data_IF_521555706960
#
_entry.id   IF_521555706960
#
_cell.length_a   1.000
_cell.length_b   1.000
_cell.length_c   1.000
_cell.angle_alpha   90.00
_cell.angle_beta   90.00
_cell.angle_gamma   90.00
#
_symmetry.space_group_name_H-M   'P 1'
#
loop_
_entity.id
_entity.type
_entity.pdbx_description
1 polymer ?
#
# COMPACT_ATOMS: atom_id res chain seq x y z
N UNK A 1 7.00 7.58 12.88
CA UNK A 1 5.41 6.78 13.66
C UNK A 1 4.48 6.86 12.83
N UNK A 2 5.02 5.69 12.41
CA UNK A 2 3.70 4.82 11.71
C UNK A 2 1.97 5.57 11.85
N UNK A 3 1.16 5.20 11.51
CA UNK A 3 -0.15 5.05 11.81
C UNK A 3 -1.09 4.10 11.51
N UNK A 4 0.32 3.45 12.55
CA UNK A 4 -0.20 1.87 12.56
C UNK A 4 -1.09 1.42 13.66
N UNK A 5 -1.76 0.22 13.97
CA UNK A 5 -2.34 0.24 15.40
C UNK A 5 -1.37 -0.23 16.36
N UNK A 6 -1.24 -0.13 17.88
CA UNK A 6 -0.18 -0.53 18.50
C UNK A 6 -0.11 -1.88 18.65
N UNK A 7 -1.37 -2.56 18.56
CA UNK A 7 -1.64 -3.99 18.58
C UNK A 7 -0.76 -4.57 17.54
N UNK A 8 -0.64 -4.14 16.22
CA UNK A 8 -0.39 -4.84 15.24
C UNK A 8 1.16 -4.27 15.11
N UNK A 9 1.61 -3.16 15.81
CA UNK A 9 2.83 -3.00 15.98
C UNK A 9 3.50 -4.16 17.01
N UNK A 10 3.10 -4.38 18.14
CA UNK A 10 3.19 -5.37 19.14
C UNK A 10 3.56 -6.60 18.51
N UNK A 11 2.61 -7.52 17.53
CA UNK A 11 2.79 -8.66 17.10
C UNK A 11 3.59 -8.61 16.35
N UNK A 12 4.03 -7.46 15.33
CA UNK A 12 5.04 -7.42 14.46
C UNK A 12 6.27 -7.57 14.80
N UNK A 13 6.59 -6.69 16.01
CA UNK A 13 7.94 -7.11 17.02
C UNK A 13 7.96 -8.38 17.49
N UNK A 14 6.84 -8.56 17.78
CA UNK A 14 6.77 -10.44 18.45
C UNK A 14 7.36 -11.54 17.90
N UNK A 15 6.69 -11.18 16.15
CA UNK A 15 7.39 -12.05 15.36
C UNK A 15 8.70 -11.78 14.75
N UNK A 16 8.78 -10.60 14.47
CA UNK A 16 10.03 -10.02 14.35
C UNK A 16 11.39 -10.67 15.06
N UNK A 17 10.95 -11.15 16.59
CA UNK A 17 12.18 -10.68 17.28
C UNK A 17 12.26 -12.56 17.23
N UNK A 18 11.43 -13.46 16.93
CA UNK A 18 10.99 -14.71 16.78
C UNK A 18 12.24 -14.97 15.34
N UNK A 19 12.35 -14.00 14.66
CA UNK A 19 12.84 -14.57 13.37
C UNK A 19 14.56 -14.09 13.62
N UNK A 20 15.21 -15.55 13.55
CA UNK A 20 16.88 -15.25 13.75
C UNK A 20 17.58 -14.51 12.75
N UNK A 21 17.09 -14.35 11.62
CA UNK A 21 17.67 -13.74 10.49
C UNK A 21 17.96 -11.89 10.34
N UNK A 22 16.79 -11.46 11.27
CA UNK A 22 16.83 -10.09 12.04
C UNK A 22 18.17 -10.10 12.96
N UNK A 23 18.62 -11.25 13.29
CA UNK A 23 19.99 -11.18 14.92
C UNK A 23 21.11 -11.06 13.68
N UNK A 24 21.08 -11.25 12.96
CA UNK A 24 22.35 -11.31 12.01
C UNK A 24 22.31 -10.87 11.16
N UNK A 25 23.63 -9.45 11.32
CA UNK A 25 23.52 -8.65 10.74
C UNK A 25 24.20 -8.46 9.27
N UNK A 26 24.69 -9.63 8.36
CA UNK A 26 24.75 -10.20 7.49
C UNK A 26 23.84 -10.51 6.46
N UNK A 27 22.70 -11.45 7.42
CA UNK A 27 21.99 -12.33 6.72
C UNK A 27 20.61 -11.17 6.71
N UNK A 28 20.67 -10.01 7.37
CA UNK A 28 20.07 -8.83 7.31
C UNK A 28 20.12 -8.07 5.82
N UNK A 29 21.36 -7.72 5.82
CA UNK A 29 22.10 -6.88 4.95
C UNK A 29 21.68 -7.72 3.38
N UNK A 30 21.62 -9.58 3.30
CA UNK A 30 21.19 -10.28 2.40
C UNK A 30 19.99 -10.33 1.95
N UNK A 31 18.92 -9.80 3.00
CA UNK A 31 18.33 -9.80 2.86
C UNK A 31 17.39 -8.70 1.72
N UNK A 32 17.73 -7.49 2.18
CA UNK A 32 18.36 -5.96 1.80
C UNK A 32 18.67 -6.29 0.38
N UNK A 33 19.54 -7.53 -0.47
CA UNK A 33 19.77 -7.91 -1.76
C UNK A 33 18.93 -7.29 -2.88
N UNK A 34 17.70 -8.19 -2.13
CA UNK A 34 16.19 -8.22 -2.94
C UNK A 34 16.18 -6.97 -3.22
N UNK A 35 16.09 -6.43 -5.10
CA UNK A 35 15.55 -5.68 -5.61
C UNK A 35 14.24 -4.78 -4.85
N UNK A 36 13.42 -5.47 -4.29
CA UNK A 36 12.13 -4.83 -3.81
C UNK A 36 12.29 -3.76 -3.15
N UNK A 37 13.69 -4.15 -1.69
CA UNK A 37 14.33 -3.59 -0.68
C UNK A 37 15.34 -2.76 -0.70
N UNK A 38 15.82 -2.95 -1.56
CA UNK A 38 17.55 -2.77 -1.65
C UNK A 38 17.60 -1.15 -1.35
N UNK A 39 16.89 -0.02 -1.60
CA UNK A 39 16.91 0.99 -2.13
C UNK A 39 16.64 1.66 -0.43
N UNK A 40 16.36 1.08 0.33
CA UNK A 40 16.12 1.08 2.20
C UNK A 40 17.19 0.51 2.80
N UNK A 41 17.88 -0.32 2.07
CA UNK A 41 19.15 -0.84 2.68
C UNK A 41 20.34 0.40 3.26
N UNK A 42 20.47 1.48 2.79
CA UNK A 42 21.02 2.52 3.30
C UNK A 42 20.59 3.35 4.30
N UNK A 43 19.42 3.44 4.43
CA UNK A 43 18.71 4.08 5.15
C UNK A 43 18.60 3.88 6.74
N UNK A 44 18.65 2.48 6.65
CA UNK A 44 18.95 1.72 8.09
C UNK A 44 20.14 1.96 8.91
N UNK A 45 20.18 2.61 10.08
CA UNK A 45 20.91 2.57 10.73
C UNK A 45 21.58 1.20 11.70
N UNK A 46 23.36 1.47 11.96
CA UNK A 46 23.41 -0.05 12.32
C UNK A 46 23.07 -0.06 13.59
N UNK A 47 22.01 -0.63 13.95
CA UNK A 47 21.71 -0.28 15.45
C UNK A 47 22.17 -2.03 16.24
N UNK A 48 22.98 -1.70 17.20
CA UNK A 48 24.01 -2.57 18.39
C UNK A 48 23.20 -3.74 18.35
N UNK A 49 21.83 -3.52 18.25
CA UNK A 49 21.06 -4.36 19.76
C UNK A 49 19.49 -4.89 18.28
N UNK A 50 19.39 -6.27 18.73
CA UNK A 50 18.16 -6.61 17.67
C UNK A 50 16.50 -6.08 17.76
N UNK A 51 16.63 -5.65 19.05
CA UNK A 51 15.23 -5.71 19.32
C UNK A 51 15.19 -3.92 19.48
N UNK A 52 16.56 -2.89 18.97
CA UNK A 52 15.96 -1.73 18.67
C UNK A 52 16.07 -1.58 16.86
N UNK A 53 16.98 -2.18 16.68
CA UNK A 53 17.07 -2.97 14.89
C UNK A 53 15.64 -3.15 14.60
N UNK A 54 14.63 -3.91 15.09
CA UNK A 54 13.13 -4.04 14.84
C UNK A 54 12.49 -2.35 15.04
N UNK A 55 12.84 -2.28 16.21
CA UNK A 55 12.01 -0.82 16.06
C UNK A 55 12.57 0.24 15.34
N UNK A 56 13.53 0.42 14.81
CA UNK A 56 13.90 1.32 13.71
C UNK A 56 13.40 1.01 12.68
N UNK A 57 13.70 -0.66 12.30
CA UNK A 57 13.05 -0.67 10.72
C UNK A 57 11.95 -0.75 10.45
N UNK A 58 10.63 -0.99 11.76
CA UNK A 58 9.61 -0.13 11.65
C UNK A 58 9.07 0.94 11.66
N UNK A 59 9.78 2.11 12.20
CA UNK A 59 9.54 3.14 12.47
C UNK A 59 9.90 3.75 11.07
N UNK A 60 10.91 3.42 10.39
CA UNK A 60 11.80 3.84 9.23
C UNK A 60 11.31 3.32 7.76
N UNK A 61 10.52 2.21 7.81
CA UNK A 61 10.12 1.75 6.81
C UNK A 61 8.35 1.71 6.84
N UNK A 62 7.87 1.85 8.23
CA UNK A 62 6.47 2.25 7.98
C UNK A 62 5.93 3.56 7.82
N UNK A 63 6.51 4.94 7.53
CA UNK A 63 6.62 6.10 7.35
C UNK A 63 7.09 5.93 5.82
N UNK A 64 7.55 5.12 5.07
CA UNK A 64 8.20 5.24 3.74
C UNK A 64 6.98 4.54 2.43
N UNK A 65 6.88 4.67 1.53
CA UNK A 65 6.18 4.38 0.44
C UNK A 65 7.34 4.23 -0.64
N UNK A 66 6.93 2.66 -1.47
CA UNK A 66 7.89 2.79 -3.15
C UNK A 66 7.06 3.49 -3.83
N UNK A 67 8.02 4.45 -4.55
CA UNK A 67 7.05 5.66 -5.50
C UNK A 67 7.18 4.73 -6.80
N UNK A 68 7.38 4.11 -7.12
CA UNK A 68 7.09 2.71 -7.97
C UNK A 68 5.68 1.94 -7.96
N UNK A 69 5.46 1.49 -7.03
CA UNK A 69 4.43 0.13 -6.34
C UNK A 69 2.97 0.85 -6.18
N UNK A 70 3.27 1.78 -5.65
CA UNK A 70 2.36 2.63 -4.26
C UNK A 70 2.15 1.26 -3.10
N UNK A 71 3.25 0.58 -2.64
CA UNK A 71 3.01 -0.11 -1.67
C UNK A 71 4.27 0.08 -0.77
N UNK A 72 4.06 0.14 0.71
CA UNK A 72 4.96 0.32 1.97
C UNK A 72 5.82 -0.33 2.00
N UNK A 73 7.19 0.24 2.80
CA UNK A 73 8.43 -0.41 2.43
C UNK A 73 8.61 -0.97 3.68
N UNK A 74 7.55 -1.44 4.42
CA UNK A 74 7.32 -2.28 5.60
C UNK A 74 6.76 -3.81 5.40
N UNK A 75 5.83 -3.67 4.28
CA UNK A 75 4.93 -4.61 3.91
C UNK A 75 5.85 -5.36 2.79
N UNK A 76 6.49 -4.55 1.55
CA UNK A 76 7.80 -5.47 1.02
C UNK A 76 8.81 -5.80 1.65
N UNK A 77 9.04 -5.55 2.94
CA UNK A 77 10.01 -6.09 3.79
C UNK A 77 9.70 -7.24 4.40
N UNK A 78 8.32 -7.46 4.58
CA UNK A 78 8.01 -9.14 5.47
C UNK A 78 7.58 -9.82 4.38
N UNK A 79 7.25 -9.31 3.18
CA UNK A 79 6.90 -10.41 2.03
C UNK A 79 8.83 -11.00 1.92
N UNK A 80 9.73 -10.00 1.88
CA UNK A 80 11.19 -10.19 1.57
C UNK A 80 11.43 -11.43 2.47
N UNK A 81 11.26 -11.26 3.87
CA UNK A 81 11.62 -11.79 5.21
C UNK A 81 11.17 -13.09 5.51
N UNK A 82 9.43 -13.21 4.76
CA UNK A 82 8.76 -14.68 4.19
C UNK A 82 9.06 -15.49 3.33
N UNK A 83 10.09 -14.76 2.21
CA UNK A 83 10.29 -15.39 1.03
C UNK A 83 11.26 -16.70 1.85
N UNK A 84 12.55 -16.02 2.86
CA UNK A 84 13.15 -16.33 3.37
C UNK A 84 13.17 -17.55 4.64
N UNK A 85 11.68 -17.16 4.92
CA UNK A 85 11.09 -18.40 5.74
C UNK A 85 10.88 -20.00 5.19
N UNK A 86 10.80 -21.03 5.98
CA UNK A 86 10.52 -22.01 5.42
C UNK A 86 8.80 -21.99 5.18
N UNK A 87 8.29 -22.82 3.76
CA UNK A 87 6.91 -22.57 3.45
C UNK A 87 6.41 -23.26 4.49
N UNK A 88 6.89 -23.97 5.00
CA UNK A 88 6.23 -25.10 6.15
C UNK A 88 6.48 -24.72 7.67
N UNK A 89 6.56 -23.76 7.77
CA UNK A 89 7.06 -22.85 9.11
C UNK A 89 5.61 -22.25 9.63
N UNK A 90 5.28 -22.51 10.40
CA UNK A 90 3.99 -21.34 11.46
C UNK A 90 4.07 -20.08 11.16
N UNK A 91 5.96 -19.51 11.26
CA UNK A 91 6.06 -18.41 10.67
C UNK A 91 6.03 -17.77 9.35
N UNK A 92 5.79 -18.45 8.41
CA UNK A 92 5.30 -18.12 7.18
C UNK A 92 4.34 -17.51 6.97
N UNK A 93 2.99 -18.08 7.69
CA UNK A 93 1.74 -17.75 7.19
C UNK A 93 1.28 -16.53 8.34
N UNK A 94 2.03 -16.58 9.53
CA UNK A 94 2.19 -15.41 10.61
C UNK A 94 2.61 -14.37 10.30
N UNK A 95 3.81 -14.34 8.96
CA UNK A 95 4.54 -13.04 8.22
C UNK A 95 3.38 -12.69 7.37
N UNK A 96 2.77 -13.30 6.63
CA UNK A 96 1.89 -13.12 5.25
C UNK A 96 0.69 -12.57 6.02
N UNK A 97 0.45 -13.43 6.85
CA UNK A 97 -0.98 -12.79 7.51
C UNK A 97 -0.61 -11.30 8.18
N UNK A 98 0.31 -10.72 9.03
CA UNK A 98 0.90 -9.61 9.49
C UNK A 98 1.00 -8.62 7.79
N UNK A 99 1.42 -9.05 7.37
CA UNK A 99 2.25 -8.25 6.09
C UNK A 99 1.06 -7.49 5.43
N UNK A 100 -0.33 -8.79 5.18
CA UNK A 100 -1.98 -8.18 5.15
C UNK A 100 -2.30 -7.14 6.11
N UNK A 101 -2.23 -7.31 7.34
CA UNK A 101 -3.03 -6.83 8.45
C UNK A 101 -2.49 -5.29 8.10
N UNK A 102 -1.27 -4.92 7.84
CA UNK A 102 -0.29 -3.68 8.03
C UNK A 102 -0.58 -3.27 6.58
N UNK A 103 -0.37 -3.69 5.71
CA UNK A 103 -1.10 -3.35 4.07
C UNK A 103 -2.38 -2.69 4.26
N UNK A 104 -3.36 -3.36 4.88
CA UNK A 104 -5.16 -2.85 5.11
C UNK A 104 -4.86 -1.49 5.97
N UNK A 105 -4.14 -1.95 7.16
CA UNK A 105 -3.98 -0.64 7.99
C UNK A 105 -3.60 0.52 7.48
N UNK A 106 -2.23 0.75 6.49
CA UNK A 106 -1.45 1.97 6.09
C UNK A 106 -2.50 2.15 4.47
N UNK A 107 -3.11 1.56 4.18
CA UNK A 107 -4.00 1.54 2.86
C UNK A 107 -5.54 2.38 3.45
N UNK A 108 -6.01 1.96 4.58
CA UNK A 108 -7.44 2.83 5.23
C UNK A 108 -6.70 3.42 6.62
N UNK A 109 -6.55 4.82 7.25
CA UNK A 109 -5.74 5.35 8.17
C UNK A 109 -7.18 5.52 9.22
N UNK A 110 -7.80 4.39 9.03
CA UNK A 110 -9.34 5.08 10.08
C UNK A 110 -10.52 3.86 10.07
N UNK A 111 -10.05 2.65 9.85
CA UNK A 111 -11.12 1.21 10.55
C UNK A 111 -10.20 0.16 11.21
N UNK A 112 -10.24 0.69 12.54
CA UNK A 112 -9.85 -1.05 13.59
C UNK A 112 -10.51 -2.09 13.02
N UNK A 113 -9.58 -3.28 12.90
CA UNK A 113 -9.79 -4.35 12.64
C UNK A 113 -11.14 -5.22 13.75
N UNK A 114 -11.87 -4.92 14.22
CA UNK A 114 -12.66 -5.64 14.72
C UNK A 114 -12.73 -7.14 13.91
N UNK A 115 -12.37 -8.31 14.61
CA UNK A 115 -12.48 -9.46 13.77
C UNK A 115 -13.77 -10.28 14.23
N UNK A 116 -14.74 -10.21 12.89
CA UNK A 116 -15.96 -11.15 12.48
C UNK A 116 -16.75 -10.50 11.30
N UNK A 117 -16.67 -11.27 10.17
CA UNK A 117 -17.63 -11.88 9.49
C UNK A 117 -18.42 -10.60 8.36
N UNK A 118 -18.10 -10.70 7.04
CA UNK A 118 -19.62 -10.80 6.62
C UNK A 118 -19.97 -9.26 5.75
N UNK A 119 -19.76 -8.31 4.56
CA UNK A 119 -20.42 -8.24 4.07
C UNK A 119 -20.43 -8.25 2.83
N UNK A 120 -20.55 -8.42 1.63
CA UNK A 120 -20.13 -8.39 -0.18
C UNK A 120 -21.28 -7.39 -0.18
N UNK A 121 -21.40 -6.01 0.09
CA UNK A 121 -22.44 -5.19 -0.48
C UNK A 121 -21.51 -3.92 -0.42
N UNK A 122 -21.02 -3.33 0.87
CA UNK A 122 -20.16 -2.17 1.69
C UNK A 122 -19.32 -2.01 0.44
N UNK A 123 -18.22 -3.29 -0.07
CA UNK A 123 -17.35 -2.96 -0.72
C UNK A 123 -17.00 -2.20 -2.19
N UNK A 124 -18.82 -3.21 -3.08
CA UNK A 124 -19.01 -2.29 -4.19
C UNK A 124 -18.98 -0.67 -3.93
N UNK A 125 -20.13 -0.34 -2.84
CA UNK A 125 -19.70 0.97 -3.12
C UNK A 125 -18.91 1.70 -3.20
N UNK A 126 -18.08 1.16 -1.90
CA UNK A 126 -16.76 1.93 -2.02
C UNK A 126 -15.60 1.97 -3.46
N UNK A 127 -15.59 1.10 -3.96
CA UNK A 127 -15.31 0.73 -5.11
C UNK A 127 -15.87 1.59 -5.83
N UNK A 128 -17.34 1.95 -6.57
CA UNK A 128 -17.86 2.59 -7.27
C UNK A 128 -17.52 3.99 -6.78
N UNK A 129 -17.69 4.33 -5.61
CA UNK A 129 -16.87 5.80 -5.35
C UNK A 129 -15.89 6.10 -5.73
N UNK A 130 -15.21 5.50 -4.70
CA UNK A 130 -13.35 5.28 -6.05
C UNK A 130 -13.25 5.53 -7.34
N UNK A 131 -13.96 4.80 -8.07
CA UNK A 131 -13.74 4.97 -9.45
C UNK A 131 -14.35 6.28 -10.08
N UNK A 132 -15.88 6.49 -9.57
CA UNK A 132 -16.18 8.12 -9.99
C UNK A 132 -15.38 8.93 -9.66
N UNK A 133 -14.38 8.91 -8.04
CA UNK A 133 -14.01 9.92 -7.83
C UNK A 133 -12.75 10.05 -8.76
N UNK A 134 -12.06 8.85 -9.43
CA UNK A 134 -10.95 8.81 -10.99
C UNK A 134 -11.77 9.17 -11.91
N UNK A 135 -12.64 8.92 -12.28
CA UNK A 135 -13.79 9.51 -13.87
C UNK A 135 -13.95 10.90 -13.52
N UNK A 136 -14.44 11.43 -12.53
CA UNK A 136 -14.32 13.23 -12.10
C UNK A 136 -13.00 13.56 -12.45
N UNK A 137 -11.90 13.52 -11.92
CA UNK A 137 -10.82 13.92 -11.98
C UNK A 137 -9.95 13.82 -13.49
N UNK A 138 -10.46 12.72 -14.16
CA UNK A 138 -9.54 12.39 -15.48
C UNK A 138 -10.20 13.77 -16.56
N UNK A 139 -12.16 13.57 -16.10
CA UNK A 139 -13.07 14.69 -16.76
C UNK A 139 -11.82 15.91 -16.69
N UNK A 140 -12.09 16.73 -15.40
CA UNK A 140 -11.50 17.81 -15.13
C UNK A 140 -10.30 17.70 -15.52
N UNK A 141 -9.20 16.70 -15.82
CA UNK A 141 -8.21 17.44 -16.60
C UNK A 141 -8.54 17.61 -18.25
N UNK A 142 -9.49 16.37 -18.53
CA UNK A 142 -9.42 16.26 -20.17
C UNK A 142 -10.27 18.31 -20.16
N UNK A 143 -11.18 18.54 -19.27
CA UNK A 143 -11.49 20.23 -19.61
C UNK A 143 -10.53 20.98 -19.50
N UNK A 144 -9.58 20.88 -18.55
CA UNK A 144 -8.70 22.21 -18.77
C UNK A 144 -7.79 21.70 -19.85
N UNK A 145 -7.47 21.10 -20.40
CA UNK A 145 -6.61 20.73 -21.61
C UNK A 145 -7.44 21.03 -22.81
N UNK A 146 -9.02 21.44 -22.43
CA UNK A 146 -9.79 21.43 -23.82
C UNK A 146 -9.93 23.29 -23.51
N UNK A 147 -10.23 23.49 -22.41
CA UNK A 147 -10.34 25.21 -22.18
C UNK A 147 -9.15 25.83 -22.91
N UNK A 148 -7.75 25.31 -22.85
CA UNK A 148 -6.62 25.61 -23.81
C UNK A 148 -7.35 26.04 -25.27
N UNK A 149 -8.27 25.64 -25.82
CA UNK A 149 -8.49 25.21 -27.07
C UNK A 149 -9.96 26.57 -27.26
N UNK A 150 -9.72 27.54 -28.44
CA UNK A 150 -11.34 28.00 -28.44
C UNK A 150 -12.21 26.54 -29.23
N UNK A 151 -13.12 26.96 -29.06
CA UNK A 151 -14.76 26.34 -29.22
C UNK A 151 -14.95 25.76 -30.92
N UNK A 152 -13.54 26.24 -31.61
CA UNK A 152 -13.99 25.69 -33.39
C UNK A 152 -12.44 25.38 -33.41
N UNK A 153 -11.60 25.46 -32.34
CA UNK A 153 -10.13 24.60 -32.63
C UNK A 153 -9.95 23.60 -31.94
N UNK A 154 -10.57 23.33 -31.01
CA UNK A 154 -10.72 22.18 -29.88
C UNK A 154 -10.52 20.63 -30.77
N UNK A 155 -9.68 19.68 -30.44
CA UNK A 155 -9.39 18.63 -31.58
C UNK A 155 -10.46 17.53 -31.40
N UNK A 156 -11.28 16.95 -32.52
CA UNK A 156 -11.91 16.21 -32.56
C UNK A 156 -11.86 14.92 -31.59
N UNK A 157 -10.44 14.60 -31.36
CA UNK A 157 -10.29 13.28 -30.67
C UNK A 157 -10.76 13.77 -29.15
N UNK A 158 -10.38 14.85 -28.65
CA UNK A 158 -10.51 15.61 -27.62
C UNK A 158 -11.94 15.89 -27.03
N UNK A 159 -12.81 16.10 -28.10
CA UNK A 159 -13.78 16.14 -28.02
C UNK A 159 -14.80 15.18 -27.74
N UNK A 160 -14.64 14.23 -28.82
CA UNK A 160 -15.15 12.14 -28.09
C UNK A 160 -14.48 11.79 -26.80
N UNK A 161 -13.53 12.01 -26.58
CA UNK A 161 -12.65 11.75 -25.24
C UNK A 161 -13.37 12.61 -24.24
N UNK A 162 -13.84 13.64 -24.08
CA UNK A 162 -14.96 14.11 -23.45
C UNK A 162 -16.11 14.15 -22.95
N UNK A 163 -16.97 13.67 -24.17
CA UNK A 163 -18.28 12.83 -24.53
C UNK A 163 -18.41 11.85 -23.68
N UNK A 164 -17.22 10.89 -23.71
CA UNK A 164 -17.17 9.39 -23.46
C UNK A 164 -16.83 9.60 -21.99
N UNK A 165 -16.48 10.36 -21.32
CA UNK A 165 -16.10 10.51 -20.20
C UNK A 165 -17.11 10.76 -18.76
N UNK A 166 -18.03 11.82 -20.10
CA UNK A 166 -18.89 12.47 -19.51
C UNK A 166 -19.92 11.74 -19.07
N UNK A 167 -20.17 10.53 -20.36
CA UNK A 167 -20.77 9.39 -20.59
C UNK A 167 -20.84 8.15 -19.18
N UNK A 168 -19.91 7.93 -18.99
CA UNK A 168 -19.26 6.89 -17.98
C UNK A 168 -19.34 7.65 -16.67
N UNK A 169 -19.06 9.30 -16.05
CA UNK A 169 -19.53 9.61 -14.72
C UNK A 169 -20.70 9.03 -14.41
N UNK A 170 -21.73 9.77 -15.77
CA UNK A 170 -23.22 9.72 -16.06
C UNK A 170 -24.09 8.28 -15.30
N UNK A 171 -23.07 7.08 -15.78
CA UNK A 171 -23.72 5.92 -15.56
C UNK A 171 -23.02 5.38 -14.19
N UNK A 172 -21.66 5.75 -13.83
CA UNK A 172 -21.50 5.29 -12.32
C UNK A 172 -22.46 6.58 -11.36
N UNK A 173 -22.84 7.53 -11.43
CA UNK A 173 -23.29 8.36 -10.56
C UNK A 173 -25.00 7.16 -10.81
N UNK A 174 -25.64 7.25 -12.00
CA UNK A 174 -26.96 6.50 -11.60
C UNK A 174 -26.98 5.16 -10.96
N UNK A 175 -25.92 4.50 -11.26
CA UNK A 175 -25.89 3.36 -10.50
C UNK A 175 -25.97 3.19 -8.84
N UNK A 176 -25.12 5.16 -8.61
CA UNK A 176 -24.93 4.97 -6.77
C UNK A 176 -26.02 5.88 -6.31
N UNK A 177 -26.76 6.00 -6.90
CA UNK A 177 -28.23 6.52 -6.78
C UNK A 177 -29.77 6.11 -6.82
#
# INVERSE_FOLDING_TARGET
MPSLAPDILTRLRAALTRCTQLRDDAVLRALFADDRISPWANELPNALRASDRVAFVIDTLGDREHAGYGENALVLFLHALRDTVDPRDTLHGELDALADEVKTALASPGEFPEPRQVSRTSDDLGSLNRQLTRAKRTLHILEEQAAGYTALTRPVHLQIELEEQRELVAALEARLR
#
